data_IF_045216363805
#
_entry.id   IF_045216363805
#
_cell.length_a   1.000
_cell.length_b   1.000
_cell.length_c   1.000
_cell.angle_alpha   90.00
_cell.angle_beta   90.00
_cell.angle_gamma   90.00
#
_symmetry.space_group_name_H-M   'P 1'
#
loop_
_entity.id
_entity.type
_entity.pdbx_description
1 polymer ?
#
# COMPACT_ATOMS: atom_id res chain seq x y z
N UNK A 1 -19.41 0.88 -13.75
CA UNK A 1 -18.58 -0.22 -14.51
C UNK A 1 -18.37 -0.89 -13.87
N UNK A 2 -18.49 -2.39 -14.19
CA UNK A 2 -17.59 -4.03 -13.79
C UNK A 2 -16.39 -3.85 -14.13
N UNK A 3 -15.75 -4.18 -13.22
CA UNK A 3 -14.07 -4.62 -13.27
C UNK A 3 -14.11 -6.01 -14.27
N UNK A 4 -13.67 -6.54 -15.20
CA UNK A 4 -13.25 -7.65 -15.97
C UNK A 4 -13.32 -8.68 -15.52
N UNK A 5 -13.71 -9.88 -15.52
CA UNK A 5 -13.36 -10.76 -14.62
C UNK A 5 -12.16 -11.77 -15.24
N UNK A 6 -11.69 -11.39 -16.69
CA UNK A 6 -9.98 -11.67 -17.40
C UNK A 6 -9.15 -10.57 -17.96
N UNK A 7 -8.04 -10.32 -16.74
CA UNK A 7 -7.33 -9.68 -17.74
C UNK A 7 -6.28 -10.07 -18.68
N UNK A 8 -5.69 -9.39 -19.77
CA UNK A 8 -5.02 -9.86 -20.80
C UNK A 8 -4.97 -11.30 -20.88
N UNK A 9 -6.16 -12.06 -21.18
CA UNK A 9 -6.19 -13.76 -21.07
C UNK A 9 -5.14 -14.10 -19.87
N UNK A 10 -4.76 -13.69 -19.16
CA UNK A 10 -3.85 -14.05 -18.10
C UNK A 10 -4.53 -14.32 -16.62
N UNK A 11 -5.09 -13.29 -16.19
CA UNK A 11 -5.54 -13.12 -14.78
C UNK A 11 -6.68 -13.07 -14.60
N UNK A 12 -7.51 -14.20 -14.17
CA UNK A 12 -8.74 -14.19 -13.70
C UNK A 12 -9.07 -13.53 -12.24
N UNK A 13 -9.97 -13.34 -12.20
CA UNK A 13 -10.41 -12.21 -11.04
C UNK A 13 -11.10 -12.88 -9.80
N UNK A 14 -11.13 -13.05 -8.66
CA UNK A 14 -11.78 -13.71 -8.24
C UNK A 14 -12.66 -12.33 -6.76
N UNK A 15 -12.46 -12.40 -5.73
CA UNK A 15 -12.95 -12.09 -4.91
C UNK A 15 -12.54 -10.55 -4.37
N UNK A 16 -13.10 -9.44 -3.97
CA UNK A 16 -12.60 -8.18 -3.72
C UNK A 16 -12.10 -8.60 -2.32
N UNK A 17 -10.48 -8.52 -2.05
CA UNK A 17 -9.90 -8.35 -0.85
C UNK A 17 -9.72 -6.91 -0.10
N UNK A 18 -9.92 -5.71 -1.13
CA UNK A 18 -9.96 -4.67 -0.46
C UNK A 18 -10.36 -3.32 -1.07
N UNK A 19 -10.75 -2.44 -0.49
CA UNK A 19 -10.66 -1.07 -1.17
C UNK A 19 -9.55 0.13 -0.96
N UNK A 20 -9.02 0.35 -1.86
CA UNK A 20 -8.22 1.64 -1.79
C UNK A 20 -8.94 3.11 -2.13
N UNK A 21 -8.28 4.20 -1.85
CA UNK A 21 -8.93 5.49 -2.42
C UNK A 21 -9.01 5.42 -3.94
N UNK A 22 -8.14 4.69 -4.52
CA UNK A 22 -8.00 5.13 -6.02
C UNK A 22 -8.34 3.90 -6.94
N UNK A 23 -8.16 2.59 -5.66
CA UNK A 23 -8.50 0.99 -6.66
C UNK A 23 -8.78 0.49 -5.59
N UNK A 24 -9.31 -0.82 -6.64
CA UNK A 24 -9.87 -2.14 -6.06
C UNK A 24 -8.78 -3.38 -5.82
N UNK A 25 -8.33 -4.28 -4.75
CA UNK A 25 -7.38 -5.14 -4.78
C UNK A 25 -8.56 -6.41 -4.61
N UNK A 26 -8.21 -7.23 -5.63
CA UNK A 26 -9.00 -8.57 -5.86
C UNK A 26 -7.86 -10.08 -5.72
N UNK A 27 -8.45 -10.60 -4.72
CA UNK A 27 -7.80 -11.79 -5.59
C UNK A 27 -7.64 -12.90 -6.88
N UNK A 28 -6.80 -12.60 -7.26
CA UNK A 28 -6.78 -13.39 -8.68
C UNK A 28 -5.86 -14.75 -9.01
N UNK A 29 -5.90 -15.47 -9.96
CA UNK A 29 -5.19 -16.39 -10.47
C UNK A 29 -4.37 -16.19 -11.57
N UNK A 30 -3.13 -16.60 -11.75
CA UNK A 30 -2.16 -16.36 -12.93
C UNK A 30 -2.10 -17.45 -13.49
N UNK A 31 -3.10 -17.90 -14.75
CA UNK A 31 -3.22 -19.29 -15.59
C UNK A 31 -2.29 -19.41 -16.01
N UNK A 32 -1.04 -18.62 -16.73
CA UNK A 32 -0.12 -19.47 -16.93
C UNK A 32 1.47 -19.98 -15.77
N UNK A 33 0.73 -19.35 -15.03
CA UNK A 33 1.90 -19.96 -13.80
C UNK A 33 1.22 -20.81 -12.77
N UNK A 34 -0.04 -20.87 -12.60
CA UNK A 34 -0.63 -21.67 -11.95
C UNK A 34 -0.60 -21.47 -10.10
N UNK A 35 -0.48 -19.87 -10.23
CA UNK A 35 -0.36 -19.37 -8.66
C UNK A 35 -1.35 -18.21 -8.22
N UNK A 36 -1.86 -18.08 -6.78
CA UNK A 36 -2.40 -17.22 -6.46
C UNK A 36 -1.67 -15.86 -6.57
N UNK A 37 -2.53 -14.81 -7.07
CA UNK A 37 -2.07 -13.38 -6.85
C UNK A 37 -2.81 -12.19 -6.56
N UNK A 38 -2.56 -11.43 -6.34
CA UNK A 38 -3.44 -10.38 -5.58
C UNK A 38 -2.93 -8.85 -6.99
N UNK A 39 -4.23 -8.31 -7.38
CA UNK A 39 -4.62 -7.61 -8.53
C UNK A 39 -5.12 -6.42 -8.06
N UNK A 40 -4.27 -5.36 -8.14
CA UNK A 40 -4.67 -3.90 -8.20
C UNK A 40 -5.14 -3.63 -9.06
N UNK A 41 -6.70 -2.77 -9.13
CA UNK A 41 -7.21 -2.32 -10.00
C UNK A 41 -7.55 -0.97 -10.19
N UNK A 42 -6.77 -0.12 -11.52
CA UNK A 42 -7.30 0.99 -11.10
C UNK A 42 -8.66 1.51 -11.21
N UNK A 43 -9.53 2.27 -10.14
CA UNK A 43 -11.20 2.17 -10.26
C UNK A 43 -11.50 3.30 -11.61
N UNK A 44 -12.60 2.39 -12.11
CA UNK A 44 -12.74 2.79 -13.49
C UNK A 44 -13.84 4.37 -13.68
N UNK A 45 -13.65 5.03 -12.60
CA UNK A 45 -14.35 6.09 -12.59
C UNK A 45 -13.30 7.40 -12.55
N UNK A 46 -12.23 6.40 -12.20
CA UNK A 46 -10.68 7.84 -11.75
C UNK A 46 -9.51 7.54 -12.90
N UNK A 47 -9.99 5.76 -13.70
CA UNK A 47 -8.84 6.07 -14.99
C UNK A 47 -9.16 6.85 -16.15
N UNK A 48 -10.01 7.92 -15.67
CA UNK A 48 -10.10 8.74 -17.16
C UNK A 48 -9.47 9.83 -16.67
N UNK A 49 -8.78 10.06 -15.44
CA UNK A 49 -8.12 11.61 -14.90
C UNK A 49 -6.87 10.84 -15.42
N UNK A 50 -5.99 11.62 -16.21
CA UNK A 50 -4.47 11.52 -16.49
C UNK A 50 -3.70 11.41 -14.98
N UNK A 51 -3.92 12.55 -14.03
CA UNK A 51 -3.56 12.76 -12.27
C UNK A 51 -3.57 11.29 -11.87
N UNK A 52 -4.62 10.63 -11.63
CA UNK A 52 -4.84 9.06 -11.03
C UNK A 52 -3.97 8.01 -11.55
N UNK A 53 -4.18 7.73 -12.84
CA UNK A 53 -3.47 7.16 -14.20
C UNK A 53 -1.82 7.13 -13.69
N UNK A 54 -1.01 8.14 -14.05
CA UNK A 54 0.25 8.56 -13.51
C UNK A 54 0.53 7.59 -12.23
N UNK A 55 -0.42 8.28 -11.31
CA UNK A 55 0.09 8.01 -9.58
C UNK A 55 -0.11 6.47 -10.08
N UNK A 56 -0.75 5.65 -10.33
CA UNK A 56 -0.75 4.33 -10.41
C UNK A 56 0.29 3.65 -10.95
N UNK A 57 0.60 4.11 -12.00
CA UNK A 57 2.43 3.98 -12.78
C UNK A 57 3.22 3.89 -12.04
N UNK A 58 3.45 5.10 -11.36
CA UNK A 58 4.49 5.39 -10.43
C UNK A 58 4.80 4.47 -9.40
N UNK A 59 3.79 3.86 -8.70
CA UNK A 59 3.25 2.86 -8.00
C UNK A 59 4.12 1.28 -8.48
N UNK A 60 3.39 1.59 -9.45
CA UNK A 60 3.78 0.11 -10.18
C UNK A 60 5.21 0.11 -10.31
N UNK A 61 5.90 1.14 -10.59
CA UNK A 61 7.11 1.05 -11.25
C UNK A 61 8.15 1.52 -10.11
N UNK A 62 7.38 1.91 -8.87
CA UNK A 62 8.37 2.18 -7.29
C UNK A 62 8.83 0.79 -6.88
N UNK A 63 7.40 0.43 -6.35
CA UNK A 63 7.18 -1.26 -6.05
C UNK A 63 7.83 -2.42 -7.06
N UNK A 64 7.74 -2.44 -8.09
CA UNK A 64 8.42 -3.32 -9.39
C UNK A 64 10.38 -3.31 -9.06
N UNK A 65 10.71 -1.92 -8.75
CA UNK A 65 12.33 -1.88 -8.49
C UNK A 65 12.84 -2.63 -6.82
N UNK A 66 11.56 -2.94 -6.32
CA UNK A 66 12.34 -3.11 -4.50
C UNK A 66 11.77 -4.66 -4.79
N UNK A 67 13.12 -5.85 -4.49
CA UNK A 67 12.78 -7.04 -4.36
C UNK A 67 13.54 -7.16 -3.07
N UNK A 68 12.56 -7.40 -2.00
CA UNK A 68 13.50 -7.64 -0.48
C UNK A 68 12.21 -8.52 0.67
N UNK A 69 12.14 -9.89 1.26
CA UNK A 69 11.10 -10.84 1.56
C UNK A 69 10.21 -10.14 2.16
N UNK A 70 11.03 -9.16 3.26
CA UNK A 70 9.78 -7.83 4.09
C UNK A 70 8.72 -7.44 2.84
N UNK A 71 8.79 -7.07 1.88
CA UNK A 71 8.25 -6.23 0.37
C UNK A 71 7.26 -7.41 -0.06
N UNK A 72 5.79 -6.41 -0.27
CA UNK A 72 5.03 -7.39 -1.51
C UNK A 72 5.63 -6.94 -3.00
N UNK A 73 5.93 -8.09 -3.54
CA UNK A 73 6.47 -8.01 -4.23
C UNK A 73 5.67 -7.51 -5.83
N UNK A 74 5.63 -7.24 -6.72
CA UNK A 74 5.36 -6.52 -8.04
C UNK A 74 5.34 -7.95 -9.24
N UNK A 75 4.91 -8.52 -10.09
CA UNK A 75 4.97 -9.71 -10.65
C UNK A 75 4.79 -8.88 -12.18
N UNK A 76 3.95 -8.38 -12.11
CA UNK A 76 3.52 -7.74 -13.31
C UNK A 76 2.56 -6.74 -13.79
N UNK A 77 2.74 -5.73 -14.70
CA UNK A 77 1.59 -4.21 -15.05
C UNK A 77 0.60 -4.81 -15.91
N UNK A 78 -0.09 -3.80 -16.19
CA UNK A 78 -0.88 -4.68 -17.62
C UNK A 78 -2.11 -2.84 -17.73
N UNK A 79 -2.87 -2.92 -18.55
CA UNK A 79 -4.28 -2.59 -19.26
C UNK A 79 -5.07 -3.34 -19.39
N UNK A 80 -6.08 -3.49 -19.38
CA UNK A 80 -6.95 -3.99 -19.71
C UNK A 80 -8.16 -3.16 -20.53
N UNK A 81 -8.30 -3.14 -21.74
CA UNK A 81 -9.87 -2.96 -22.18
C UNK A 81 -10.77 -3.25 -21.97
N UNK A 82 -11.66 -1.72 -21.84
CA UNK A 82 -12.82 -1.65 -21.45
C UNK A 82 -13.78 -0.64 -22.07
N UNK A 83 -15.00 -0.95 -22.48
CA UNK A 83 -15.98 0.02 -22.89
C UNK A 83 -15.86 1.38 -22.30
N UNK A 84 -15.00 1.72 -21.00
CA UNK A 84 -14.96 3.21 -20.64
C UNK A 84 -13.21 3.58 -20.81
N UNK A 85 -12.51 2.49 -21.76
CA UNK A 85 -10.97 3.01 -22.09
C UNK A 85 -10.45 2.14 -21.11
N UNK A 86 -9.14 2.07 -21.33
CA UNK A 86 -8.15 1.27 -21.06
C UNK A 86 -7.93 0.85 -18.90
N UNK A 87 -8.07 0.29 -19.04
CA UNK A 87 -8.03 0.08 -17.23
C UNK A 87 -7.07 -0.44 -16.68
N UNK A 88 -6.03 0.12 -16.25
CA UNK A 88 -4.62 -0.10 -15.85
C UNK A 88 -4.93 -1.30 -13.71
N UNK A 89 -4.05 -2.09 -14.22
CA UNK A 89 -3.74 -2.85 -13.41
C UNK A 89 -2.36 -3.29 -12.53
N UNK A 90 -1.82 -3.92 -11.33
CA UNK A 90 -0.72 -4.16 -11.29
C UNK A 90 -1.04 -5.53 -10.34
N UNK A 91 -0.36 -6.52 -11.12
CA UNK A 91 -0.44 -7.73 -10.12
C UNK A 91 1.01 -8.23 -9.36
N UNK A 92 0.30 -8.71 -7.93
CA UNK A 92 1.42 -8.64 -7.21
C UNK A 92 1.23 -9.85 -6.34
N UNK A 93 2.20 -10.25 -5.27
CA UNK A 93 2.30 -11.29 -4.64
C UNK A 93 1.02 -11.14 -3.78
N UNK A 94 0.48 -12.33 -3.75
CA UNK A 94 -1.28 -12.56 -2.61
C UNK A 94 -0.33 -12.75 -1.17
N UNK A 95 -0.44 -12.09 0.00
CA UNK A 95 -0.54 -12.95 1.05
C UNK A 95 -1.36 -13.18 2.06
N UNK A 96 -1.31 -14.59 2.02
CA UNK A 96 -2.37 -15.30 3.30
C UNK A 96 -1.89 -14.76 4.31
N UNK A 97 -3.06 -13.66 4.63
CA UNK A 97 -2.69 -13.05 6.06
C UNK A 97 -3.57 -11.81 6.66
N UNK A 98 -3.17 -10.73 7.35
CA UNK A 98 -3.88 -9.78 7.68
C UNK A 98 -3.31 -8.91 7.79
N UNK A 99 -4.11 -7.82 7.87
CA UNK A 99 -2.90 -6.19 8.07
C UNK A 99 -3.14 -6.26 9.95
N UNK A 100 -2.00 -5.72 9.94
CA UNK A 100 -1.62 -5.41 11.39
C UNK A 100 -2.59 -4.36 12.04
N UNK A 101 -3.32 -3.44 11.42
CA UNK A 101 -4.38 -2.58 11.63
C UNK A 101 -5.57 -3.54 11.90
N UNK A 102 -5.88 -4.61 11.03
CA UNK A 102 -7.05 -5.65 11.55
C UNK A 102 -6.81 -6.68 12.88
N UNK A 103 -5.44 -6.81 12.98
CA UNK A 103 -4.36 -7.68 14.93
C UNK A 103 -4.48 -6.54 15.13
N UNK A 104 -4.25 -5.19 15.39
CA UNK A 104 -4.53 -4.84 16.46
C UNK A 104 -5.95 -3.51 17.06
N UNK A 105 -6.98 -3.83 16.00
CA UNK A 105 -8.34 -3.76 16.58
C UNK A 105 -9.17 -4.70 16.94
N UNK A 106 -8.87 -6.02 16.32
CA UNK A 106 -9.68 -7.49 16.55
C UNK A 106 -8.82 -7.80 18.37
N UNK A 107 -7.70 -7.70 18.56
CA UNK A 107 -6.79 -8.42 19.61
C UNK A 107 -5.96 -7.66 20.71
N UNK A 108 -6.42 -6.07 19.98
CA UNK A 108 -5.82 -5.36 21.10
C UNK A 108 -4.14 -5.03 21.12
N UNK A 109 -4.23 -4.28 21.98
CA UNK A 109 -2.25 -3.92 21.93
C UNK A 109 -1.57 -5.59 21.76
N UNK A 110 0.03 -5.35 21.59
CA UNK A 110 0.71 -6.48 20.83
C UNK A 110 1.58 -6.46 21.83
N UNK A 111 1.77 -8.12 22.05
CA UNK A 111 2.94 -8.09 22.81
C UNK A 111 4.47 -7.56 22.34
N UNK A 112 5.11 -6.88 23.43
CA UNK A 112 6.38 -6.34 23.64
C UNK A 112 7.43 -6.88 22.35
N UNK A 113 7.65 -8.38 22.60
CA UNK A 113 8.63 -9.08 21.89
C UNK A 113 7.98 -9.04 20.16
N UNK A 114 6.92 -8.80 20.42
CA UNK A 114 6.35 -9.47 19.31
C UNK A 114 6.22 -8.35 18.29
N UNK A 115 6.25 -7.21 18.76
CA UNK A 115 5.82 -5.59 18.36
C UNK A 115 7.42 -5.11 18.10
N UNK A 116 8.33 -5.83 18.57
CA UNK A 116 9.91 -5.19 18.03
C UNK A 116 10.39 -6.39 16.71
N UNK A 117 9.73 -7.52 16.92
CA UNK A 117 10.10 -8.27 15.95
C UNK A 117 9.38 -7.95 14.21
N UNK A 118 7.95 -7.39 14.51
CA UNK A 118 7.59 -6.35 13.17
C UNK A 118 8.01 -5.21 12.77
N UNK A 119 8.78 -4.92 13.91
CA UNK A 119 9.18 -3.42 13.45
C UNK A 119 10.42 -3.47 12.95
N UNK A 120 11.24 -4.64 13.49
CA UNK A 120 12.56 -5.18 13.07
C UNK A 120 12.28 -5.02 11.00
N UNK A 121 11.39 -6.10 11.22
CA UNK A 121 11.44 -6.56 9.52
C UNK A 121 10.96 -5.19 8.98
N UNK A 122 9.79 -4.45 9.46
CA UNK A 122 9.51 -3.43 8.88
C UNK A 122 10.76 -2.64 8.76
N UNK A 123 11.80 -2.05 9.52
CA UNK A 123 12.77 -0.95 9.33
C UNK A 123 13.80 -2.12 8.07
N UNK A 124 14.02 -3.24 8.29
CA UNK A 124 14.95 -3.92 6.90
C UNK A 124 14.03 -3.69 5.49
N UNK A 125 12.54 -3.76 5.39
CA UNK A 125 12.02 -3.66 4.69
C UNK A 125 11.95 -1.75 3.86
N UNK A 126 11.63 -0.83 4.80
CA UNK A 126 11.73 0.73 4.63
C UNK A 126 13.42 0.78 4.74
N UNK A 127 14.35 0.33 5.12
CA UNK A 127 16.20 0.36 4.76
C UNK A 127 16.61 0.44 3.44
N UNK A 128 15.86 -1.16 2.91
CA UNK A 128 16.57 -1.48 1.67
C UNK A 128 15.24 -0.57 0.44
N UNK A 129 13.98 0.14 0.82
CA UNK A 129 13.95 0.49 -0.05
C UNK A 129 14.62 2.68 0.03
N UNK A 130 14.87 2.80 0.43
CA UNK A 130 15.42 3.78 1.04
C UNK A 130 16.64 3.72 0.03
N UNK A 131 17.33 2.85 0.59
CA UNK A 131 18.84 2.37 -0.43
C UNK A 131 18.57 2.02 -2.09
N UNK A 132 17.35 2.63 -2.43
CA UNK A 132 17.17 2.55 -3.76
C UNK A 132 16.35 3.75 -4.12
N UNK A 133 16.49 4.53 -3.23
CA UNK A 133 15.69 6.24 -3.58
C UNK A 133 14.20 6.17 -3.53
N UNK A 134 13.36 5.30 -2.96
CA UNK A 134 12.45 5.44 -2.65
C UNK A 134 12.08 5.57 -1.00
N UNK A 135 10.98 6.17 -1.06
CA UNK A 135 10.53 6.52 0.49
C UNK A 135 8.81 6.23 -0.07
N UNK A 136 8.82 5.54 1.39
CA UNK A 136 7.12 5.17 1.56
C UNK A 136 6.53 6.03 1.48
N UNK A 137 6.55 7.14 2.42
CA UNK A 137 5.35 8.24 2.39
C UNK A 137 4.35 7.75 3.34
N UNK A 138 4.00 6.56 3.72
CA UNK A 138 2.07 6.20 3.72
C UNK A 138 2.31 4.96 4.68
N UNK A 139 3.37 4.65 5.60
CA UNK A 139 3.93 4.02 6.34
C UNK A 139 2.88 4.04 7.45
N UNK A 140 1.86 3.02 7.89
CA UNK A 140 0.73 2.64 9.07
C UNK A 140 0.31 1.46 8.80
N UNK A 141 -0.35 0.83 9.95
CA UNK A 141 -1.38 -0.51 10.06
C UNK A 141 -1.73 -1.13 9.03
N UNK A 142 -2.32 -0.45 8.30
CA UNK A 142 -3.11 -1.12 7.12
C UNK A 142 -1.86 -1.16 5.47
N UNK A 143 -0.97 -0.64 5.94
CA UNK A 143 0.21 -0.89 4.78
C UNK A 143 1.11 -2.26 5.21
N UNK A 144 0.92 -2.65 6.47
CA UNK A 144 2.02 -3.85 7.01
C UNK A 144 0.80 -4.98 6.94
N UNK A 145 0.84 -5.99 6.77
CA UNK A 145 0.79 -7.23 6.47
C UNK A 145 0.99 -8.38 7.45
N UNK A 146 1.05 -9.13 7.98
CA UNK A 146 1.01 -10.54 8.99
C UNK A 146 0.53 -11.37 8.10
N UNK A 147 1.55 -12.22 7.30
CA UNK A 147 1.05 -13.51 6.82
C UNK A 147 0.38 -14.83 8.03
N UNK A 148 0.06 -15.53 7.11
CA UNK A 148 -0.02 -16.66 8.32
C UNK A 148 0.91 -17.51 9.16
N UNK A 149 2.00 -17.39 8.46
CA UNK A 149 3.31 -17.85 8.83
C UNK A 149 4.12 -17.08 9.45
N UNK A 150 3.58 -15.69 9.94
CA UNK A 150 4.52 -14.59 10.36
C UNK A 150 5.37 -13.82 10.38
N UNK A 151 5.35 -13.92 8.76
CA UNK A 151 6.28 -13.13 8.08
C UNK A 151 5.60 -11.99 7.69
N UNK A 152 6.28 -10.79 8.02
CA UNK A 152 6.14 -9.55 7.63
C UNK A 152 6.00 -8.85 6.39
N UNK A 153 4.88 -8.12 5.81
CA UNK A 153 5.13 -7.22 4.40
C UNK A 153 4.82 -6.33 4.36
N UNK A 154 5.46 -5.33 4.13
CA UNK A 154 5.21 -3.66 3.91
C UNK A 154 4.78 -4.03 2.53
N UNK A 155 3.28 -3.05 2.13
CA UNK A 155 2.93 -2.94 0.38
C UNK A 155 2.50 -1.10 0.74
N UNK A 156 2.45 -0.99 -0.64
CA UNK A 156 1.78 0.33 -1.45
C UNK A 156 3.26 1.63 -0.81
N UNK A 157 4.16 1.09 -2.07
CA UNK A 157 5.46 2.36 -1.63
C UNK A 157 5.15 3.00 -2.33
N UNK A 158 4.76 4.47 -1.47
CA UNK A 158 5.25 5.94 -1.81
C UNK A 158 4.21 6.42 -3.21
N UNK A 159 3.03 6.67 -3.43
CA UNK A 159 2.37 7.56 -4.24
C UNK A 159 1.48 8.64 -3.41
N UNK A 160 0.92 8.39 -2.50
CA UNK A 160 -0.53 9.24 -2.03
C UNK A 160 -0.09 11.01 -2.02
N UNK A 161 1.39 11.52 -2.36
CA UNK A 161 1.79 12.40 -2.07
C UNK A 161 2.89 13.15 -2.96
N UNK A 162 2.86 13.04 -4.47
CA UNK A 162 3.47 13.59 -5.11
C UNK A 162 2.98 15.27 -5.54
N UNK A 163 1.73 14.97 -4.69
CA UNK A 163 1.14 15.92 -4.98
C UNK A 163 1.18 17.45 -4.13
N UNK A 164 1.70 17.70 -3.06
CA UNK A 164 2.45 18.15 -2.00
C UNK A 164 3.42 19.27 -2.95
N UNK A 165 4.22 18.31 -3.82
CA UNK A 165 5.07 19.13 -4.92
C UNK A 165 4.40 19.63 -5.52
N UNK A 166 2.94 20.03 -6.13
CA UNK A 166 2.91 20.75 -7.07
C UNK A 166 1.64 21.68 -7.11
N UNK A 167 1.64 22.42 -5.38
CA UNK A 167 1.13 23.31 -5.34
C UNK A 167 -0.28 23.68 -5.39
N UNK A 168 -1.08 22.49 -5.11
CA UNK A 168 -2.41 22.30 -5.12
C UNK A 168 -3.17 21.99 -3.41
N UNK A 169 -3.43 22.89 -2.80
CA UNK A 169 -3.90 22.33 -1.35
C UNK A 169 -4.68 21.27 -0.73
N UNK A 170 -4.07 21.12 0.16
CA UNK A 170 -4.53 19.29 1.02
C UNK A 170 -6.04 19.39 1.35
N UNK A 171 -7.05 20.02 0.96
CA UNK A 171 -8.25 20.04 0.88
C UNK A 171 -8.84 19.20 0.56
N UNK A 172 -9.07 18.05 -0.05
CA UNK A 172 -10.15 17.27 -0.57
C UNK A 172 -10.22 15.81 -0.45
N UNK A 173 -10.20 14.91 0.45
CA UNK A 173 -10.86 13.59 0.60
C UNK A 173 -11.03 12.90 2.10
N UNK A 174 -11.70 12.38 1.94
CA UNK A 174 -12.35 11.56 3.43
C UNK A 174 -11.27 10.80 3.55
N UNK A 175 -10.90 9.68 2.33
CA UNK A 175 -9.45 9.09 2.67
C UNK A 175 -8.14 9.48 3.21
N UNK A 176 -7.81 11.25 3.83
CA UNK A 176 -7.20 11.80 4.24
C UNK A 176 -7.41 11.49 5.76
N UNK A 177 -8.39 11.28 6.62
CA UNK A 177 -8.94 11.38 7.93
C UNK A 177 -8.16 10.01 8.11
N UNK A 178 -7.34 8.93 7.85
CA UNK A 178 -7.30 7.55 9.06
C UNK A 178 -5.81 8.25 8.05
N UNK A 179 -5.23 8.51 7.39
CA UNK A 179 -3.73 8.69 7.78
C UNK A 179 -3.26 9.70 7.91
N UNK A 180 -3.80 11.09 7.99
CA UNK A 180 -3.45 12.00 8.94
C UNK A 180 -2.49 11.56 10.47
N UNK A 181 -2.84 10.55 10.99
CA UNK A 181 -2.38 10.09 12.51
C UNK A 181 -0.89 9.87 12.10
N UNK A 182 -0.78 9.17 11.28
CA UNK A 182 1.16 8.91 10.61
C UNK A 182 1.68 9.26 10.31
N UNK A 183 1.10 11.03 9.67
CA UNK A 183 2.00 11.94 9.35
C UNK A 183 3.21 12.68 10.19
N UNK A 184 4.32 12.08 9.59
CA UNK A 184 5.19 13.02 10.24
C UNK A 184 5.21 14.40 9.95
N UNK A 185 5.87 15.70 10.93
CA UNK A 185 5.37 16.99 10.98
C UNK A 185 5.82 17.65 9.55
N UNK A 186 7.01 17.06 9.25
CA UNK A 186 7.39 17.74 7.90
C UNK A 186 6.30 17.54 6.82
N UNK A 187 5.65 16.58 6.41
CA UNK A 187 4.65 16.04 5.74
C UNK A 187 3.56 16.68 5.94
N UNK A 188 2.68 16.15 7.30
CA UNK A 188 1.99 17.93 7.70
C UNK A 188 2.02 19.17 7.26
N UNK A 189 2.97 19.70 7.20
CA UNK A 189 3.27 21.01 6.99
C UNK A 189 3.99 21.16 5.40
N UNK A 190 3.78 20.10 4.44
CA UNK A 190 3.96 20.23 3.24
C UNK A 190 5.51 20.80 2.68
N UNK A 191 6.56 20.30 3.63
CA UNK A 191 7.84 20.62 3.34
C UNK A 191 8.58 19.49 2.88
N UNK A 192 9.80 19.45 2.65
CA UNK A 192 10.05 18.51 1.72
C UNK A 192 10.74 17.05 2.78
N UNK A 193 10.04 15.80 2.42
CA UNK A 193 10.16 14.06 2.88
C UNK A 193 11.58 13.52 2.08
N UNK A 194 11.92 12.93 3.06
CA UNK A 194 12.96 12.18 3.16
C UNK A 194 12.86 11.11 3.98
N UNK A 195 13.77 9.79 4.53
CA UNK A 195 13.71 8.41 4.87
C UNK A 195 13.44 9.17 6.55
N UNK A 196 13.58 9.55 7.19
CA UNK A 196 13.27 10.23 8.50
C UNK A 196 11.47 10.28 8.61
N UNK A 197 11.00 10.64 7.82
CA UNK A 197 9.56 10.36 7.80
C UNK A 197 8.81 9.34 7.97
N UNK A 198 9.35 8.47 7.13
CA UNK A 198 8.77 6.93 7.28
C UNK A 198 9.29 6.66 8.68
N UNK A 199 10.42 6.55 9.10
CA UNK A 199 11.22 6.17 10.61
C UNK A 199 10.08 7.15 11.76
N UNK A 200 9.66 8.08 11.43
CA UNK A 200 8.59 8.76 12.02
C UNK A 200 7.45 7.90 12.08
N UNK A 201 6.63 7.95 10.90
CA UNK A 201 5.49 7.11 11.13
C UNK A 201 5.89 5.69 11.09
N UNK A 202 6.75 5.14 11.37
CA UNK A 202 6.82 3.44 12.24
C UNK A 202 6.67 3.22 13.65
N UNK A 203 7.22 4.85 13.96
CA UNK A 203 6.95 4.86 15.62
C UNK A 203 5.83 5.27 15.62
N UNK A 204 4.88 5.94 15.31
CA UNK A 204 3.37 5.99 15.47
C UNK A 204 3.24 4.86 15.27
N UNK A 205 3.31 3.55 14.26
CA UNK A 205 2.89 2.09 13.91
C UNK A 205 3.13 1.43 15.47
N UNK A 206 4.42 1.48 16.06
CA UNK A 206 4.83 1.30 17.11
C UNK A 206 3.98 1.63 18.41
N UNK A 207 4.34 2.70 18.55
CA UNK A 207 3.08 2.78 19.90
C UNK A 207 1.63 2.64 19.62
N UNK A 208 1.10 2.65 17.99
CA UNK A 208 -0.28 1.83 18.16
C UNK A 208 -0.35 0.41 18.67
N UNK A 209 0.62 -0.04 18.09
CA UNK A 209 0.77 -1.64 18.09
C UNK A 209 0.55 -2.37 20.14
N UNK A 210 1.46 -0.92 20.87
CA UNK A 210 1.94 -1.65 22.05
C UNK A 210 0.65 -0.87 22.82
N UNK A 211 0.01 -0.14 22.47
CA UNK A 211 -1.33 1.06 23.22
C UNK A 211 -2.97 0.23 23.04
N UNK A 212 -2.61 0.03 21.04
CA UNK A 212 -4.18 -0.22 21.12
C UNK A 212 -4.67 0.86 20.47
N UNK A 213 -4.07 1.91 20.26
CA UNK A 213 -4.42 3.23 19.76
C UNK A 213 -3.14 4.27 19.06
N UNK A 214 -3.75 5.15 17.98
CA UNK A 214 -2.65 5.97 17.83
C UNK A 214 -2.19 7.12 18.51
N UNK A 215 -0.99 7.41 18.25
CA UNK A 215 -0.15 8.12 19.05
C UNK A 215 -1.37 9.79 18.98
N UNK A 216 -1.46 10.19 18.05
CA UNK A 216 -2.25 11.36 18.22
C UNK A 216 -3.97 10.78 17.49
N UNK A 217 -5.00 11.25 17.80
CA UNK A 217 -6.33 11.17 17.74
C UNK A 217 -6.83 12.45 16.94
N UNK A 218 -6.32 12.89 16.06
CA UNK A 218 -6.60 14.37 15.52
C UNK A 218 -8.37 14.62 14.83
#
# INVERSE_FOLDING_TARGET
>A
MTTPQHLSDRYELGDILGFGGMSEVHMGRDTRLHRDVAVKVLRADLARDPSFYLRFRREAQNAAALNHPAIVAVYDTGEAETTGGPLPYIVMEYVDGVTLRDIVHTEGPIEPKRAIEIIADACQALNFSHQHGIIHRDVKPANIMISKTGAVKVMDFGIARAIADSGNSVTQTAAVIGTAQYLSPEQARGESVDARSDVYSLGCVLYEMLTGEPPFTG
#
